data_IF_159204090039
#
_entry.id   IF_159204090039
#
_cell.length_a   1.000
_cell.length_b   1.000
_cell.length_c   1.000
_cell.angle_alpha   90.00
_cell.angle_beta   90.00
_cell.angle_gamma   90.00
#
_symmetry.space_group_name_H-M   'P 1'
#
loop_
_entity.id
_entity.type
_entity.pdbx_description
1 polymer ?
#
# COMPACT_ATOMS: atom_id res chain seq x y z
N UNK A 1 -21.10 0.36 16.05
CA UNK A 1 -21.54 0.05 14.26
C UNK A 1 -22.71 0.90 14.29
N UNK A 2 -23.67 1.90 14.47
CA UNK A 2 -24.35 2.74 14.07
C UNK A 2 -22.95 3.86 13.91
N UNK A 3 -22.28 4.39 13.92
CA UNK A 3 -21.04 5.43 13.32
C UNK A 3 -20.41 4.92 12.07
N UNK A 4 -20.76 3.41 12.01
CA UNK A 4 -19.79 3.05 10.46
C UNK A 4 -21.20 2.70 9.97
N UNK A 5 -22.43 2.67 9.84
CA UNK A 5 -23.10 2.38 9.00
C UNK A 5 -24.48 3.08 8.83
N UNK A 6 -24.66 4.45 9.32
CA UNK A 6 -25.83 5.28 9.81
C UNK A 6 -26.45 4.50 10.31
N UNK A 7 -27.67 5.93 10.55
CA UNK A 7 -28.90 5.43 11.57
C UNK A 7 -30.20 4.39 10.45
N UNK A 8 -29.82 4.20 9.55
CA UNK A 8 -31.00 3.26 8.36
C UNK A 8 -30.30 2.09 8.36
N UNK A 9 -29.16 1.13 8.88
CA UNK A 9 -29.33 -0.51 8.51
C UNK A 9 -30.48 -0.84 9.68
N UNK A 10 -30.99 -2.08 8.85
CA UNK A 10 -30.73 -3.34 9.90
C UNK A 10 -30.10 -3.77 10.31
N UNK A 11 -29.73 -4.29 11.69
CA UNK A 11 -28.46 -5.09 12.35
C UNK A 11 -27.54 -5.74 11.75
N UNK A 12 -26.50 -5.31 11.19
CA UNK A 12 -25.82 -6.39 10.69
C UNK A 12 -25.67 -8.09 11.49
N UNK A 13 -26.11 -9.01 10.94
CA UNK A 13 -26.99 -10.40 11.70
C UNK A 13 -25.20 -10.82 11.15
N UNK A 14 -24.86 -11.90 11.96
CA UNK A 14 -23.89 -12.76 12.18
C UNK A 14 -23.82 -13.21 10.45
N UNK A 15 -25.00 -13.52 10.39
CA UNK A 15 -24.95 -14.50 8.68
C UNK A 15 -24.72 -13.44 7.66
N UNK A 16 -24.74 -11.98 7.70
CA UNK A 16 -24.51 -11.15 6.73
C UNK A 16 -23.08 -10.60 7.39
N UNK A 17 -22.55 -10.69 8.19
CA UNK A 17 -21.22 -10.58 8.07
C UNK A 17 -20.30 -11.62 7.37
N UNK A 18 -20.46 -13.40 8.23
CA UNK A 18 -20.32 -14.21 7.29
C UNK A 18 -20.38 -14.33 6.03
N UNK A 19 -21.34 -14.01 5.01
CA UNK A 19 -21.81 -13.49 3.68
C UNK A 19 -20.40 -12.70 2.95
N UNK A 20 -20.64 -11.56 4.08
CA UNK A 20 -20.04 -10.52 3.30
C UNK A 20 -18.32 -10.65 3.44
N UNK A 21 -17.59 -11.35 4.35
CA UNK A 21 -16.63 -11.73 4.44
C UNK A 21 -16.17 -13.11 3.58
N UNK A 22 -16.64 -13.81 2.92
CA UNK A 22 -16.68 -15.07 1.52
C UNK A 22 -16.56 -14.24 0.93
N UNK A 23 -17.56 -13.18 0.53
CA UNK A 23 -17.23 -12.51 -0.96
C UNK A 23 -15.98 -11.67 -1.42
N UNK A 24 -15.39 -10.79 0.30
CA UNK A 24 -14.87 -10.32 -0.06
C UNK A 24 -12.96 -11.45 -0.06
N UNK A 25 -13.07 -12.55 0.32
CA UNK A 25 -12.26 -13.81 0.52
C UNK A 25 -12.36 -13.60 -1.07
N UNK A 26 -13.45 -14.34 -1.81
CA UNK A 26 -13.23 -14.57 -3.49
C UNK A 26 -12.92 -13.30 -4.29
N UNK A 27 -13.11 -12.05 -3.41
CA UNK A 27 -12.73 -11.05 -4.64
C UNK A 27 -10.95 -10.63 -4.18
N UNK A 28 -10.77 -10.83 -3.23
CA UNK A 28 -9.41 -11.37 -2.80
C UNK A 28 -8.46 -11.99 -4.26
N UNK A 29 -9.10 -13.55 -3.97
CA UNK A 29 -8.31 -14.54 -4.50
C UNK A 29 -8.61 -13.66 -6.12
N UNK A 30 -9.05 -13.58 -6.54
CA UNK A 30 -9.32 -12.46 -8.16
C UNK A 30 -8.33 -11.63 -8.21
N UNK A 31 -8.42 -11.07 -7.02
CA UNK A 31 -6.94 -10.06 -6.74
C UNK A 31 -5.32 -10.42 -7.30
N UNK A 32 -5.71 -11.09 -6.29
CA UNK A 32 -3.98 -12.18 -6.67
C UNK A 32 -3.88 -12.75 -7.38
N UNK A 33 -5.00 -12.94 -8.08
CA UNK A 33 -4.72 -13.92 -9.80
C UNK A 33 -5.06 -13.81 -11.05
N UNK A 34 -5.53 -11.48 -10.73
CA UNK A 34 -5.44 -11.33 -12.18
C UNK A 34 -4.69 -11.20 -12.84
N UNK A 35 -4.53 -10.86 -14.27
CA UNK A 35 -3.64 -9.87 -15.53
C UNK A 35 -3.46 -8.73 -15.04
N UNK A 36 -2.11 -8.56 -14.88
CA UNK A 36 -1.94 -6.96 -14.92
C UNK A 36 -1.41 -6.59 -16.45
N UNK A 37 -1.09 -7.17 -17.33
CA UNK A 37 -0.57 -6.78 -19.00
C UNK A 37 -1.45 -6.00 -20.01
N UNK A 38 -2.85 -5.52 -19.41
CA UNK A 38 -3.92 -5.23 -19.74
C UNK A 38 -3.47 -3.55 -19.56
N UNK A 39 -2.54 -2.84 -18.78
CA UNK A 39 -2.53 -1.73 -18.29
C UNK A 39 -0.87 -1.53 -18.38
N UNK A 40 -0.45 -0.10 -18.89
CA UNK A 40 1.04 0.47 -18.65
C UNK A 40 0.66 0.98 -17.03
N UNK A 41 1.64 0.38 -16.00
CA UNK A 41 2.04 1.07 -14.98
C UNK A 41 3.70 2.47 -15.16
N UNK A 42 3.24 3.42 -15.27
CA UNK A 42 4.43 4.01 -14.87
C UNK A 42 4.72 4.29 -13.30
N UNK A 43 4.14 4.18 -12.51
CA UNK A 43 4.59 4.52 -10.99
C UNK A 43 4.00 3.38 -10.34
N UNK A 44 4.58 2.92 -9.17
CA UNK A 44 4.06 2.05 -7.92
C UNK A 44 4.48 2.92 -6.38
N UNK A 45 3.40 2.51 -5.45
CA UNK A 45 3.20 3.57 -4.37
C UNK A 45 3.34 2.18 -3.66
N UNK A 46 4.13 2.40 -3.07
CA UNK A 46 4.15 0.84 -1.55
C UNK A 46 4.22 1.76 -0.17
N UNK A 47 3.56 0.89 0.16
CA UNK A 47 3.56 1.02 1.74
C UNK A 47 3.17 -0.03 2.54
N UNK A 48 3.15 -0.06 4.09
CA UNK A 48 2.90 -0.74 5.29
C UNK A 48 2.38 -0.40 6.53
N UNK A 49 0.90 -1.09 6.61
CA UNK A 49 -0.03 -1.16 7.33
C UNK A 49 0.11 -1.41 8.62
N UNK A 50 0.47 -0.78 9.58
CA UNK A 50 0.40 -1.35 11.09
C UNK A 50 -0.74 -1.74 12.06
N UNK A 51 -0.73 -3.10 11.60
CA UNK A 51 -2.22 -3.72 12.47
C UNK A 51 -1.69 -4.43 13.76
N UNK A 52 -2.83 -3.95 14.74
CA UNK A 52 -2.69 -4.12 15.89
C UNK A 52 -3.64 -5.67 16.06
N UNK A 53 -3.22 -6.79 15.74
CA UNK A 53 -4.37 -7.90 16.19
C UNK A 53 -3.91 -8.52 17.57
N UNK A 54 -5.15 -9.05 17.94
CA UNK A 54 -5.17 -10.09 19.06
C UNK A 54 -4.71 -11.23 19.56
N UNK A 55 -4.05 -11.77 18.46
CA UNK A 55 -3.08 -12.78 18.68
C UNK A 55 -1.70 -11.80 18.37
N UNK A 56 -0.55 -12.72 18.78
CA UNK A 56 0.50 -12.35 19.52
C UNK A 56 1.66 -12.38 17.99
N UNK A 57 1.47 -12.23 16.64
CA UNK A 57 2.08 -11.62 15.52
C UNK A 57 1.28 -10.34 15.35
N UNK A 58 2.24 -9.09 15.42
CA UNK A 58 2.52 -7.94 14.94
C UNK A 58 2.17 -8.44 12.77
N UNK A 59 0.83 -8.19 12.68
CA UNK A 59 0.43 -8.22 11.17
C UNK A 59 1.00 -6.92 10.37
N UNK A 60 1.92 -6.70 9.55
CA UNK A 60 2.17 -5.38 8.73
C UNK A 60 1.70 -5.94 7.49
N UNK A 61 0.47 -5.87 6.77
CA UNK A 61 -0.02 -5.95 5.78
C UNK A 61 0.79 -5.15 4.39
N UNK A 62 1.47 -5.47 3.54
CA UNK A 62 2.28 -4.69 2.34
C UNK A 62 1.44 -4.75 1.47
N UNK A 63 1.39 -3.27 1.45
CA UNK A 63 0.54 -2.84 0.01
C UNK A 63 0.84 -2.04 -0.82
N UNK A 64 0.52 -2.65 -2.36
CA UNK A 64 1.05 -1.81 -3.16
C UNK A 64 0.05 -1.08 -4.21
N UNK A 65 -0.30 0.20 -4.04
CA UNK A 65 -1.09 0.56 -5.56
C UNK A 65 -0.04 1.14 -7.13
N UNK A 66 -0.81 0.67 -7.79
CA UNK A 66 -0.03 1.12 -9.57
C UNK A 66 -0.53 2.20 -9.64
N UNK A 67 -0.04 2.80 -10.63
CA UNK A 67 -0.90 4.06 -11.45
C UNK A 67 -0.36 4.11 -12.86
N UNK A 68 -1.67 3.82 -13.52
CA UNK A 68 -1.22 4.08 -14.97
C UNK A 68 -0.93 4.78 -15.75
N UNK A 69 -0.60 4.66 -17.05
CA UNK A 69 -0.02 6.02 -18.34
C UNK A 69 -1.65 7.30 -18.23
N UNK A 70 -2.72 6.98 -18.00
CA UNK A 70 -3.77 7.39 -17.64
C UNK A 70 -3.86 8.48 -16.34
N UNK A 71 -3.35 8.35 -15.86
CA UNK A 71 -2.86 8.49 -14.06
C UNK A 71 -4.28 7.89 -13.24
N UNK A 72 -4.83 6.61 -13.32
CA UNK A 72 -5.69 5.69 -12.79
C UNK A 72 -4.78 5.14 -11.65
N UNK A 73 -5.03 5.02 -10.43
CA UNK A 73 -4.51 4.70 -9.54
C UNK A 73 -5.40 2.95 -8.82
N UNK A 74 -4.83 2.11 -8.64
CA UNK A 74 -5.53 1.02 -8.51
C UNK A 74 -4.95 0.02 -7.21
N UNK A 75 -5.22 -0.77 -6.72
CA UNK A 75 -4.46 -2.03 -5.90
C UNK A 75 -4.45 -2.57 -6.29
N UNK A 76 -2.62 -3.15 -6.17
CA UNK A 76 -2.44 -4.05 -7.28
C UNK A 76 -1.94 -5.39 -6.51
N UNK A 77 -1.94 -5.31 -5.02
CA UNK A 77 -1.01 -6.52 -3.85
C UNK A 77 -1.30 -5.63 -2.92
N UNK A 78 -1.90 -6.31 -2.18
CA UNK A 78 -2.22 -6.64 -0.58
C UNK A 78 -1.62 -7.88 0.13
N UNK A 79 -0.97 -8.25 0.88
CA UNK A 79 -0.49 -9.32 1.47
C UNK A 79 0.08 -9.25 2.54
N UNK A 80 -0.33 -10.01 3.87
CA UNK A 80 0.17 -10.45 4.93
C UNK A 80 2.07 -10.09 4.96
N UNK A 81 2.35 -9.21 5.45
CA UNK A 81 3.92 -9.07 5.99
C UNK A 81 3.79 -9.73 7.73
N UNK A 82 4.48 -10.57 7.40
CA UNK A 82 5.05 -10.79 9.00
C UNK A 82 6.36 -9.73 8.93
N UNK A 83 7.46 -8.92 8.36
CA UNK A 83 7.67 -8.03 8.39
C UNK A 83 8.15 -7.22 6.88
N UNK A 84 8.44 -6.21 7.29
CA UNK A 84 8.93 -5.15 6.43
C UNK A 84 10.52 -5.49 5.43
N UNK A 85 10.78 -6.51 5.30
CA UNK A 85 11.67 -7.18 5.18
C UNK A 85 11.67 -7.09 3.86
N UNK A 86 13.47 -7.24 3.05
CA UNK A 86 13.82 -7.39 1.61
C UNK A 86 13.25 -8.14 0.84
N UNK A 87 13.31 -9.86 1.39
CA UNK A 87 12.99 -10.88 1.35
C UNK A 87 11.15 -11.15 0.62
N UNK A 88 10.26 -10.06 1.98
CA UNK A 88 8.91 -10.26 2.42
C UNK A 88 8.41 -9.06 0.60
N UNK A 89 9.07 -7.96 0.36
CA UNK A 89 8.90 -7.17 -0.51
C UNK A 89 9.79 -7.76 -2.13
N UNK A 90 10.39 -8.95 -2.10
CA UNK A 90 11.25 -9.35 -2.97
C UNK A 90 9.99 -10.62 -3.58
N UNK A 91 8.83 -11.02 -2.69
CA UNK A 91 8.06 -12.24 -3.33
C UNK A 91 6.78 -11.18 -3.49
N UNK A 92 6.37 -9.90 -3.37
CA UNK A 92 5.64 -9.03 -3.87
C UNK A 92 6.24 -8.65 -5.27
N UNK A 93 7.42 -8.25 -5.46
CA UNK A 93 7.42 -8.34 -6.44
C UNK A 93 7.63 -8.95 -7.50
N UNK A 94 8.02 -10.82 -7.09
CA UNK A 94 8.41 -11.70 -7.91
C UNK A 94 6.56 -11.85 -8.49
N UNK A 95 5.40 -11.43 -7.40
CA UNK A 95 3.89 -12.00 -7.62
C UNK A 95 3.53 -10.97 -9.05
N UNK A 96 3.19 -9.86 -8.23
CA UNK A 96 3.67 -8.82 -9.29
C UNK A 96 3.96 -8.91 -10.74
N UNK A 97 5.48 -9.47 -11.02
CA UNK A 97 5.84 -9.69 -11.89
C UNK A 97 5.23 -10.91 -13.03
N UNK A 98 5.03 -12.10 -12.09
CA UNK A 98 4.19 -13.39 -12.62
C UNK A 98 2.92 -12.88 -13.04
N UNK A 99 2.10 -12.25 -12.48
CA UNK A 99 0.99 -11.44 -12.76
C UNK A 99 0.94 -10.49 -13.90
N UNK A 100 2.45 -10.52 -14.83
CA UNK A 100 2.18 -9.55 -15.77
C UNK A 100 2.18 -7.89 -15.66
N UNK A 101 2.70 -7.77 -14.56
CA UNK A 101 3.15 -6.23 -14.77
C UNK A 101 4.37 -6.25 -15.34
N UNK A 102 4.22 -4.83 -16.22
CA UNK A 102 5.57 -4.71 -17.25
C UNK A 102 6.28 -3.65 -15.88
N UNK A 103 7.11 -4.44 -15.53
CA UNK A 103 7.92 -3.76 -14.37
C UNK A 103 8.81 -2.46 -15.55
N UNK A 104 7.86 -1.79 -15.63
CA UNK A 104 8.43 -0.43 -16.43
C UNK A 104 7.94 0.82 -15.85
N UNK A 105 7.60 0.59 -14.48
CA UNK A 105 7.37 1.62 -13.78
C UNK A 105 8.43 2.44 -13.40
N UNK A 106 8.87 3.29 -14.02
CA UNK A 106 10.04 5.07 -14.34
C UNK A 106 9.87 5.42 -12.72
N UNK A 107 8.90 5.05 -11.70
CA UNK A 107 9.26 5.54 -9.88
C UNK A 107 8.53 4.32 -9.04
N UNK A 108 9.23 3.96 -8.42
CA UNK A 108 8.82 3.54 -7.18
C UNK A 108 8.99 4.24 -6.04
N UNK A 109 8.03 4.59 -4.92
CA UNK A 109 7.67 5.36 -3.97
C UNK A 109 6.98 4.87 -3.09
N UNK A 110 7.79 4.84 -1.53
CA UNK A 110 7.98 4.14 -0.24
C UNK A 110 7.96 5.48 0.65
N UNK A 111 7.62 4.93 1.98
CA UNK A 111 7.72 5.95 3.29
C UNK A 111 9.53 6.31 3.37
N UNK A 112 10.47 5.01 2.57
CA UNK A 112 11.79 5.24 3.16
C UNK A 112 12.60 3.81 3.56
N UNK A 113 12.01 3.33 3.49
CA UNK A 113 12.52 1.58 3.95
C UNK A 113 13.69 1.10 3.15
N UNK A 114 14.54 0.82 3.77
CA UNK A 114 15.72 0.12 3.36
C UNK A 114 15.17 -1.41 2.26
N UNK A 115 14.05 -2.26 3.19
CA UNK A 115 13.59 -3.77 2.97
C UNK A 115 13.10 -3.09 1.19
N UNK A 116 12.15 -2.29 0.94
CA UNK A 116 11.47 -2.18 -0.64
C UNK A 116 12.56 -1.61 -1.05
N UNK A 117 13.78 -0.72 -1.09
CA UNK A 117 14.54 -0.05 -1.99
C UNK A 117 15.43 -1.08 -2.29
N UNK A 118 15.27 -2.10 -1.37
CA UNK A 118 17.02 -3.01 -1.95
C UNK A 118 16.37 -3.90 -3.00
N UNK A 119 14.89 -4.50 -2.52
CA UNK A 119 13.85 -5.23 -3.41
C UNK A 119 13.57 -4.48 -4.67
N UNK A 120 13.10 -3.32 -4.76
CA UNK A 120 13.43 -3.09 -5.97
C UNK A 120 14.52 -2.76 -6.88
N UNK A 121 15.54 -2.29 -5.99
CA UNK A 121 17.08 -2.32 -6.69
C UNK A 121 17.65 -3.79 -7.58
N UNK A 122 17.02 -4.88 -6.53
CA UNK A 122 17.47 -6.23 -7.19
C UNK A 122 16.50 -6.63 -8.06
N UNK A 123 15.11 -6.42 -8.08
CA UNK A 123 14.20 -7.03 -9.04
C UNK A 123 14.37 -6.17 -10.28
N UNK A 124 14.73 -4.91 -10.49
CA UNK A 124 14.97 -3.89 -11.46
C UNK A 124 15.62 -2.40 -10.94
N UNK A 125 16.81 -2.20 -11.50
CA UNK A 125 18.02 -1.63 -10.84
C UNK A 125 17.84 -0.27 -11.78
N UNK A 126 16.87 -0.11 -13.15
CA UNK A 126 16.39 0.72 -13.63
C UNK A 126 15.00 1.78 -13.34
N UNK A 127 14.56 1.35 -11.90
CA UNK A 127 13.27 2.04 -11.68
C UNK A 127 14.22 2.95 -10.82
N UNK A 128 13.73 4.27 -10.68
CA UNK A 128 13.72 5.39 -10.00
C UNK A 128 13.25 5.16 -8.83
N UNK A 129 13.99 5.53 -7.52
CA UNK A 129 13.19 5.69 -5.85
C UNK A 129 12.82 7.27 -5.87
N UNK A 130 11.72 7.33 -4.87
CA UNK A 130 11.34 8.25 -4.31
C UNK A 130 10.30 8.55 -3.19
N UNK A 131 11.14 9.31 -2.38
CA UNK A 131 10.27 9.13 -1.06
C UNK A 131 8.82 9.56 -0.41
N UNK A 132 7.93 8.69 -0.46
CA UNK A 132 6.79 9.75 -0.62
C UNK A 132 6.65 10.77 0.07
N UNK A 133 5.99 12.22 -0.11
CA UNK A 133 5.67 12.96 0.26
C UNK A 133 5.06 13.21 1.56
N UNK A 134 3.86 12.59 1.76
CA UNK A 134 3.21 12.64 2.81
C UNK A 134 4.09 12.55 4.02
N UNK A 135 5.04 10.88 3.57
CA UNK A 135 5.53 10.59 5.01
C UNK A 135 6.95 11.47 5.25
N UNK A 136 7.17 12.04 4.59
CA UNK A 136 8.59 13.19 4.29
C UNK A 136 8.08 14.15 5.02
N UNK A 137 7.17 15.17 4.90
CA UNK A 137 6.22 16.35 5.83
C UNK A 137 6.12 15.31 6.99
N UNK A 138 5.66 14.01 7.33
CA UNK A 138 5.36 13.91 8.49
C UNK A 138 6.90 13.20 9.28
N UNK A 139 7.76 12.99 8.65
CA UNK A 139 9.05 12.72 9.42
C UNK A 139 9.33 14.04 9.66
N UNK A 140 9.32 15.46 8.86
CA UNK A 140 9.95 16.75 9.03
C UNK A 140 9.84 16.99 10.31
N UNK A 141 7.93 17.46 10.14
CA UNK A 141 6.84 17.81 11.73
C UNK A 141 7.12 17.00 12.85
N UNK A 142 7.56 15.44 12.70
CA UNK A 142 7.68 15.22 14.13
C UNK A 142 8.80 15.86 14.81
N UNK A 143 9.94 16.54 14.16
CA UNK A 143 10.98 17.04 13.99
C UNK A 143 10.78 17.99 15.62
N UNK A 144 9.96 18.68 15.87
CA UNK A 144 9.38 20.34 15.79
C UNK A 144 7.84 20.21 16.92
N UNK A 145 7.98 21.23 17.88
CA UNK A 145 7.06 21.14 18.85
C UNK A 145 5.23 21.09 17.56
N UNK A 146 4.27 20.43 18.03
CA UNK A 146 3.07 20.59 17.60
C UNK A 146 2.65 21.93 17.18
N UNK A 147 3.02 22.95 18.41
CA UNK A 147 2.29 24.34 17.81
C UNK A 147 2.54 25.31 16.61
N UNK A 148 4.14 24.76 16.41
CA UNK A 148 4.98 24.87 15.02
C UNK A 148 4.68 24.50 13.99
N UNK A 149 3.46 23.23 13.75
CA UNK A 149 3.62 22.03 12.68
C UNK A 149 2.76 22.84 11.96
N UNK A 150 1.71 23.83 12.12
CA UNK A 150 0.35 24.14 11.29
C UNK A 150 1.28 25.01 10.42
N UNK A 151 2.30 26.14 10.59
CA UNK A 151 2.77 26.77 10.09
C UNK A 151 3.66 26.74 9.38
N UNK A 152 4.55 25.43 9.62
CA UNK A 152 6.08 24.68 8.96
C UNK A 152 4.93 23.85 7.64
N UNK A 153 3.69 23.27 7.75
CA UNK A 153 3.20 22.36 7.10
C UNK A 153 3.00 22.99 5.49
N UNK A 154 2.20 24.37 5.83
CA UNK A 154 2.40 25.20 4.56
C UNK A 154 3.26 25.48 4.09
N UNK A 155 4.30 25.68 4.47
CA UNK A 155 6.05 26.30 3.80
C UNK A 155 6.26 24.84 3.56
N UNK A 156 6.08 23.78 4.05
CA UNK A 156 7.07 22.65 2.94
C UNK A 156 6.15 21.87 1.89
N UNK A 157 4.55 22.39 2.04
CA UNK A 157 3.90 22.48 0.94
C UNK A 157 3.78 23.23 -0.57
N UNK A 158 4.86 24.57 -0.59
CA UNK A 158 4.98 25.13 -1.69
C UNK A 158 6.72 25.72 -1.81
N UNK A 159 7.11 23.78 -1.53
CA UNK A 159 8.05 23.30 -1.79
C UNK A 159 7.60 22.41 -2.79
#
# INVERSE_FOLDING_TARGET
>A
MKSLLGNQTKELSASSVSRLTQQWEAEYDQLCKRDLNKRRYVYILADVIYCKVWMDDKLCPLVVIGVDDVSCKEMLVVVDGYRESEVSWLEVLASLTYQGISFASELAVNDGAFGFWNAVTKHRPTTRHQCCWVHKMGNVLNKVPKYVQPRMKKRLHAI
#
